data_IF_489674464087
#
_entry.id   IF_489674464087
#
_cell.length_a   1.000
_cell.length_b   1.000
_cell.length_c   1.000
_cell.angle_alpha   90.00
_cell.angle_beta   90.00
_cell.angle_gamma   90.00
#
_symmetry.space_group_name_H-M   'P 1'
#
loop_
_entity.id
_entity.type
_entity.pdbx_description
1 polymer ?
#
# COMPACT_ATOMS: atom_id res chain seq x y z
N UNK A 1 -6.04 -3.86 -13.76
CA UNK A 1 -5.82 -4.93 -12.47
C UNK A 1 -5.96 -3.90 -11.26
N UNK A 2 -6.63 -5.11 -10.42
CA UNK A 2 -7.17 -4.85 -8.93
C UNK A 2 -6.12 -5.45 -8.37
N UNK A 3 -6.05 -4.90 -7.13
CA UNK A 3 -5.11 -6.07 -5.90
C UNK A 3 -5.34 -7.42 -5.65
N UNK A 4 -7.05 -7.78 -5.70
CA UNK A 4 -7.01 -9.51 -6.02
C UNK A 4 -6.69 -9.99 -6.99
N UNK A 5 -6.61 -9.03 -8.56
CA UNK A 5 -6.21 -9.90 -9.51
C UNK A 5 -4.69 -10.31 -9.44
N UNK A 6 -3.66 -9.78 -8.72
CA UNK A 6 -2.35 -9.18 -8.62
C UNK A 6 -2.22 -10.79 -8.17
N UNK A 7 -2.79 -11.51 -6.88
CA UNK A 7 -2.18 -12.37 -6.84
C UNK A 7 -1.49 -12.81 -5.39
N UNK A 8 -0.70 -11.02 -5.24
CA UNK A 8 0.33 -10.95 -4.80
C UNK A 8 -0.05 -11.68 -2.78
N UNK A 9 0.70 -12.08 -2.21
CA UNK A 9 0.94 -12.29 -0.86
C UNK A 9 1.16 -11.32 0.18
N UNK A 10 1.79 -10.25 -0.24
CA UNK A 10 1.62 -9.25 0.74
C UNK A 10 1.50 -8.10 -0.59
N UNK A 11 1.00 -6.38 0.24
CA UNK A 11 0.77 -5.50 -0.46
C UNK A 11 1.56 -4.24 0.26
N UNK A 12 2.51 -3.80 -0.08
CA UNK A 12 3.38 -2.24 0.49
C UNK A 12 2.85 -0.90 -0.03
N UNK A 13 1.92 0.02 0.52
CA UNK A 13 1.91 1.16 0.24
C UNK A 13 2.91 2.26 0.40
N UNK A 14 3.28 2.74 -0.48
CA UNK A 14 4.64 3.96 -0.26
C UNK A 14 3.88 4.80 -0.39
N UNK A 15 2.59 5.92 -0.68
CA UNK A 15 2.50 7.12 -0.99
C UNK A 15 0.85 7.16 -1.24
N UNK A 16 0.07 7.69 -0.70
CA UNK A 16 -1.30 8.07 -0.92
C UNK A 16 -2.49 7.88 0.37
N UNK A 17 -3.54 7.70 0.39
CA UNK A 17 -4.31 7.07 1.30
C UNK A 17 -4.09 5.86 1.77
N UNK A 18 -2.95 6.00 2.43
CA UNK A 18 -2.33 4.27 3.14
C UNK A 18 -3.12 3.32 3.97
N UNK A 19 -3.52 4.21 4.78
CA UNK A 19 -4.42 3.81 6.08
C UNK A 19 -5.77 3.12 5.56
N UNK A 20 -6.43 3.90 4.50
CA UNK A 20 -7.61 2.96 3.81
C UNK A 20 -7.67 2.41 2.66
N UNK A 21 -6.38 2.02 2.35
CA UNK A 21 -5.75 0.51 1.69
C UNK A 21 -5.64 -0.62 2.25
N UNK A 22 -4.73 -0.18 3.61
CA UNK A 22 -4.32 -1.37 4.60
C UNK A 22 -5.60 -1.93 5.16
N UNK A 23 -6.47 -0.87 5.53
CA UNK A 23 -7.57 -1.11 6.32
C UNK A 23 -8.44 -1.89 5.30
N UNK A 24 -8.71 -1.83 3.96
CA UNK A 24 -9.75 -2.38 3.09
C UNK A 24 -8.72 -3.71 2.62
N UNK A 25 -7.35 -3.95 2.68
CA UNK A 25 -7.05 -5.07 2.22
C UNK A 25 -6.99 -6.11 3.81
N UNK A 26 -7.01 -5.47 4.98
CA UNK A 26 -7.34 -6.60 6.05
C UNK A 26 -9.07 -6.89 6.11
N UNK A 27 -9.49 -5.98 5.60
CA UNK A 27 -11.19 -6.02 5.36
C UNK A 27 -11.18 -7.67 4.50
N UNK A 28 -10.32 -8.08 3.52
CA UNK A 28 -10.39 -8.64 2.71
C UNK A 28 -9.40 -9.94 2.54
N UNK A 29 -8.94 -10.16 4.23
CA UNK A 29 -7.69 -11.05 4.33
C UNK A 29 -6.36 -10.98 3.83
N UNK A 30 -5.96 -10.01 3.23
CA UNK A 30 -4.69 -9.56 2.69
C UNK A 30 -3.77 -9.17 3.76
N UNK A 31 -2.51 -9.37 3.37
CA UNK A 31 -1.69 -8.78 4.46
C UNK A 31 -1.46 -7.56 3.73
N UNK A 32 -1.06 -6.41 4.22
CA UNK A 32 -0.75 -5.14 3.60
C UNK A 32 -0.40 -4.17 5.11
N UNK A 33 0.57 -3.27 4.31
CA UNK A 33 1.66 -2.83 5.22
C UNK A 33 1.97 -1.32 4.88
N UNK A 34 2.01 0.69 5.41
CA UNK A 34 2.38 0.95 4.88
C UNK A 34 3.75 1.01 4.57
N UNK A 35 4.72 1.40 3.45
CA UNK A 35 6.00 1.41 3.01
C UNK A 35 6.85 3.31 3.32
N UNK A 36 7.03 3.47 4.21
CA UNK A 36 7.99 4.82 3.89
C UNK A 36 9.52 4.45 3.83
N UNK A 37 9.49 5.13 1.80
CA UNK A 37 10.94 5.12 1.29
C UNK A 37 11.75 5.81 1.81
N UNK A 38 12.34 5.93 3.09
CA UNK A 38 13.11 7.05 3.40
C UNK A 38 14.18 7.87 2.29
N UNK A 39 14.15 8.86 2.14
CA UNK A 39 14.89 9.96 0.86
C UNK A 39 14.46 10.16 -0.24
N UNK A 40 12.96 10.15 -0.11
CA UNK A 40 11.95 9.98 -1.36
C UNK A 40 10.70 11.00 -1.19
N UNK A 41 11.03 12.07 0.21
CA UNK A 41 10.28 13.55 0.27
C UNK A 41 10.81 14.88 -0.10
N UNK A 42 11.36 15.04 -1.08
CA UNK A 42 12.11 16.14 -1.56
C UNK A 42 12.73 16.06 -3.25
N UNK A 43 11.53 15.85 -4.00
CA UNK A 43 11.39 16.28 -5.32
C UNK A 43 10.14 17.07 -5.66
N UNK A 44 9.82 18.25 -5.15
CA UNK A 44 8.15 18.71 -5.29
C UNK A 44 7.83 19.81 -4.99
N UNK A 45 8.87 20.91 -5.00
CA UNK A 45 8.78 22.17 -5.16
C UNK A 45 7.86 22.59 -6.33
#
# INVERSE_FOLDING_TARGET
>A
ITIKETGAAEIWVTHGREEALVRWCELEGIAARPLHLVGYEDEGD
#
